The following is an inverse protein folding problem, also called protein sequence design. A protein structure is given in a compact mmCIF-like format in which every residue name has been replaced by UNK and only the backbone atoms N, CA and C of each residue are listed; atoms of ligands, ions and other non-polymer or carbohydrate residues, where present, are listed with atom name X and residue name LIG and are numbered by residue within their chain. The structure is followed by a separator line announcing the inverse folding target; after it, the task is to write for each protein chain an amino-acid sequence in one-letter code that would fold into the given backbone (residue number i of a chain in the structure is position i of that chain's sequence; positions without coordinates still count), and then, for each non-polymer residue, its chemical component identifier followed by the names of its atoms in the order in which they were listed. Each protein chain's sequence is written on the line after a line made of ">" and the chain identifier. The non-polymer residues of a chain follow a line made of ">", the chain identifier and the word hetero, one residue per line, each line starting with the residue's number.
data_IF_532400647372
#
_entry.id   IF_532400647372
#
_cell.length_a   1.000
_cell.length_b   1.000
_cell.length_c   1.000
_cell.angle_alpha   90.00
_cell.angle_beta   90.00
_cell.angle_gamma   90.00
#
_symmetry.space_group_name_H-M   'P 1'
#
loop_
_entity.id
_entity.type
_entity.pdbx_description
1 polymer ?
#
# COMPACT_ATOMS: atom_id res chain seq x y z
N UNK A 1 4.71 38.62 -10.99
CA UNK A 1 5.01 37.86 -9.42
C UNK A 1 4.57 36.51 -11.09
N UNK A 2 5.69 35.80 -11.75
CA UNK A 2 5.25 34.43 -12.00
C UNK A 2 5.06 33.64 -11.37
N UNK A 3 3.84 32.68 -11.23
CA UNK A 3 3.08 31.85 -10.21
C UNK A 3 3.36 30.52 -11.30
N UNK A 4 4.79 30.19 -11.76
CA UNK A 4 5.09 29.11 -12.43
C UNK A 4 5.39 27.28 -11.48
N UNK A 5 4.24 27.43 -11.20
CA UNK A 5 3.76 26.15 -10.28
C UNK A 5 2.38 25.21 -10.65
N UNK A 6 3.05 24.30 -11.20
CA UNK A 6 1.49 23.53 -12.07
C UNK A 6 0.29 23.78 -10.90
N UNK A 7 -1.04 23.83 -10.85
CA UNK A 7 -2.00 23.93 -9.42
C UNK A 7 -1.96 22.62 -8.86
N UNK A 8 -1.39 21.39 -9.37
CA UNK A 8 -1.45 20.45 -9.03
C UNK A 8 -0.01 20.37 -7.76
N UNK A 9 1.27 20.76 -8.39
CA UNK A 9 2.46 21.01 -7.45
C UNK A 9 2.06 21.67 -6.12
N UNK A 10 1.52 23.39 -6.32
CA UNK A 10 1.14 23.91 -5.28
C UNK A 10 0.16 22.96 -4.22
N UNK A 11 -0.73 22.23 -4.54
CA UNK A 11 -1.96 21.39 -3.68
C UNK A 11 -1.21 20.50 -3.53
N UNK A 12 -0.51 19.69 -3.86
CA UNK A 12 0.86 18.84 -3.24
C UNK A 12 1.69 19.40 -2.30
N UNK A 13 2.43 20.44 -2.09
CA UNK A 13 3.12 20.84 -1.45
C UNK A 13 2.40 21.47 -0.30
N UNK A 14 1.10 22.45 -0.14
CA UNK A 14 0.42 22.29 0.97
C UNK A 14 -0.31 21.31 1.34
N UNK A 15 -0.75 20.03 1.11
CA UNK A 15 -1.07 19.24 1.50
C UNK A 15 0.00 18.03 2.24
N UNK A 16 1.17 18.14 1.25
CA UNK A 16 2.24 17.52 2.58
C UNK A 16 2.21 18.26 3.61
N UNK A 17 2.85 19.37 4.02
CA UNK A 17 2.83 20.16 4.83
C UNK A 17 2.00 19.76 6.11
N UNK A 18 0.54 20.26 5.31
CA UNK A 18 -0.28 19.55 6.45
C UNK A 18 -0.33 17.83 6.94
N UNK A 19 -0.30 17.06 5.72
CA UNK A 19 -0.17 15.89 6.65
C UNK A 19 1.13 15.86 7.01
N UNK A 20 2.53 15.53 6.79
CA UNK A 20 3.51 15.59 7.91
C UNK A 20 3.29 16.13 9.52
N UNK A 21 2.59 17.31 9.63
CA UNK A 21 2.37 18.25 10.67
C UNK A 21 1.14 17.26 11.33
N UNK A 22 -0.10 16.36 10.92
CA UNK A 22 -0.47 15.61 11.32
C UNK A 22 -0.07 14.94 12.48
N UNK A 23 -0.92 14.89 13.73
CA UNK A 23 -0.47 13.81 14.49
C UNK A 23 -0.57 12.19 14.64
N UNK A 24 -1.54 12.18 13.59
CA UNK A 24 -1.38 10.87 12.91
C UNK A 24 -0.18 10.07 12.22
N UNK A 25 -0.36 10.90 11.01
CA UNK A 25 1.33 10.92 10.43
C UNK A 25 2.68 10.29 10.91
N UNK A 26 2.24 11.50 12.46
CA UNK A 26 3.75 11.36 12.98
C UNK A 26 3.25 9.82 13.97
N UNK A 27 2.27 9.57 14.31
CA UNK A 27 2.33 7.96 15.03
C UNK A 27 2.61 7.38 14.29
N UNK A 28 2.14 6.95 12.83
CA UNK A 28 2.44 5.68 11.59
C UNK A 28 4.06 6.15 12.05
N UNK A 29 4.59 7.02 11.31
CA UNK A 29 5.64 7.21 11.77
C UNK A 29 6.52 6.51 12.17
N UNK A 30 6.27 7.07 13.60
CA UNK A 30 7.02 6.08 14.77
C UNK A 30 6.59 5.16 15.35
N UNK A 31 5.51 4.51 15.12
CA UNK A 31 4.83 3.19 15.17
C UNK A 31 5.88 2.39 13.98
N UNK A 32 5.66 2.83 13.33
CA UNK A 32 6.72 1.73 11.70
C UNK A 32 7.67 1.54 12.17
N UNK A 33 8.51 2.62 12.45
CA UNK A 33 10.06 2.70 12.55
C UNK A 33 10.35 1.99 13.80
N UNK A 34 9.51 2.08 14.48
CA UNK A 34 9.46 0.82 16.02
C UNK A 34 9.69 -0.21 15.83
N UNK A 35 8.53 -0.70 14.90
CA UNK A 35 8.33 -1.80 14.86
C UNK A 35 9.09 -2.73 13.69
N UNK A 36 9.66 -1.85 12.31
CA UNK A 36 10.32 -2.25 11.08
C UNK A 36 11.66 -2.40 12.22
N UNK A 37 12.08 -1.82 12.89
CA UNK A 37 13.64 -1.83 13.87
C UNK A 37 13.37 -3.17 14.51
N UNK A 38 12.08 -3.15 15.60
CA UNK A 38 12.25 -4.33 16.06
C UNK A 38 12.10 -6.18 15.30
N UNK A 39 11.66 -5.43 14.04
CA UNK A 39 11.66 -7.17 13.23
C UNK A 39 12.97 -7.26 12.65
N UNK A 40 13.30 -5.69 12.38
CA UNK A 40 14.81 -6.20 11.93
C UNK A 40 15.65 -6.72 13.00
N UNK A 41 15.38 -5.81 14.21
CA UNK A 41 16.52 -6.67 15.48
C UNK A 41 16.49 -7.79 15.61
N UNK A 42 15.20 -7.98 15.73
CA UNK A 42 14.47 -9.78 16.03
C UNK A 42 15.02 -11.09 15.65
N UNK A 43 14.87 -10.29 13.99
CA UNK A 43 15.73 -12.00 13.11
C UNK A 43 16.87 -11.79 13.55
N UNK A 44 17.48 -10.49 13.50
CA UNK A 44 19.30 -10.76 13.59
C UNK A 44 19.32 -11.38 15.46
N UNK A 45 18.45 -11.14 16.38
CA UNK A 45 19.07 -11.59 17.51
C UNK A 45 18.57 -13.58 17.94
N UNK A 46 17.55 -13.43 16.88
CA UNK A 46 17.23 -15.50 17.14
C UNK A 46 17.93 -16.36 16.25
N UNK A 47 18.52 -15.68 15.16
CA UNK A 47 19.47 -16.52 14.47
C UNK A 47 20.64 -16.38 14.86
N UNK A 48 21.29 -15.90 15.80
CA UNK A 48 22.83 -16.59 15.97
C UNK A 48 23.92 -15.91 15.00
N UNK A 49 23.29 -15.08 14.02
CA UNK A 49 24.37 -14.58 13.38
C UNK A 49 24.95 -15.44 12.16
N UNK A 50 24.47 -15.99 11.36
CA UNK A 50 24.07 -17.29 10.40
C UNK A 50 23.94 -16.62 8.57
N UNK A 51 23.61 -15.09 8.52
CA UNK A 51 23.90 -14.53 7.75
C UNK A 51 22.63 -14.45 6.88
N UNK A 52 22.10 -15.68 5.34
CA UNK A 52 21.71 -14.89 3.94
C UNK A 52 20.34 -15.76 4.54
N UNK A 53 20.62 -16.93 5.49
CA UNK A 53 18.74 -17.51 5.95
C UNK A 53 17.90 -16.48 6.96
N UNK A 54 18.77 -15.96 7.29
CA UNK A 54 18.51 -14.83 8.57
C UNK A 54 17.67 -13.34 7.76
N UNK A 55 18.23 -13.04 6.46
CA UNK A 55 16.88 -12.20 5.57
C UNK A 55 16.27 -12.28 4.94
N UNK A 56 16.10 -13.52 4.68
CA UNK A 56 14.93 -14.34 4.39
C UNK A 56 13.65 -14.30 4.80
N UNK A 57 14.29 -14.77 6.30
CA UNK A 57 13.00 -14.67 7.30
C UNK A 57 12.86 -13.44 7.97
N UNK A 58 13.59 -12.57 8.05
CA UNK A 58 13.17 -11.16 8.31
C UNK A 58 12.66 -10.64 7.22
N UNK A 59 12.98 -10.48 5.85
CA UNK A 59 12.05 -9.91 5.29
C UNK A 59 11.09 -10.11 4.95
N UNK A 60 10.37 -11.86 5.30
CA UNK A 60 8.75 -11.86 5.45
C UNK A 60 8.34 -11.32 6.21
N UNK A 61 8.74 -11.19 7.55
CA UNK A 61 8.47 -10.37 8.74
C UNK A 61 8.24 -9.05 8.36
N UNK A 62 9.24 -8.41 7.38
CA UNK A 62 8.53 -7.17 7.11
C UNK A 62 7.86 -6.73 6.07
N UNK A 63 7.42 -7.86 5.29
CA UNK A 63 6.61 -7.86 4.46
C UNK A 63 4.86 -8.08 4.96
N UNK A 64 4.91 -8.41 6.44
CA UNK A 64 3.72 -9.06 6.78
C UNK A 64 3.75 -7.46 7.75
N UNK A 65 4.18 -6.87 8.48
CA UNK A 65 4.37 -5.57 8.79
C UNK A 65 3.71 -4.43 7.51
N UNK A 66 4.10 -4.31 6.73
CA UNK A 66 3.96 -3.35 5.51
C UNK A 66 2.19 -3.84 5.09
N UNK A 67 2.09 -5.06 5.14
CA UNK A 67 0.49 -5.45 4.03
C UNK A 67 -0.16 -5.40 5.43
N UNK A 68 0.16 -4.96 6.93
CA UNK A 68 -0.80 -4.88 7.77
C UNK A 68 -0.88 -3.15 8.24
N UNK A 69 0.43 -2.62 8.25
CA UNK A 69 -0.43 -0.94 8.45
C UNK A 69 -0.22 -0.07 7.24
N UNK A 70 0.34 -0.49 6.22
CA UNK A 70 0.73 0.43 4.96
C UNK A 70 -0.92 1.04 4.34
N UNK A 71 -1.69 -0.33 4.17
CA UNK A 71 -3.25 0.05 3.78
C UNK A 71 -3.80 0.73 4.82
N UNK A 72 -3.82 0.54 5.69
CA UNK A 72 -4.60 1.00 7.29
C UNK A 72 -4.23 3.09 7.24
N UNK A 73 -3.06 2.63 7.42
CA UNK A 73 -2.90 3.98 7.57
C UNK A 73 -2.81 5.17 6.07
N UNK A 74 -2.75 4.62 5.11
CA UNK A 74 -2.98 5.16 3.99
C UNK A 74 -4.71 5.31 3.50
N UNK A 75 -5.44 4.44 4.24
CA UNK A 75 -7.04 4.74 4.53
C UNK A 75 -7.34 5.50 5.35
N UNK A 76 -6.80 5.68 6.62
CA UNK A 76 -6.71 6.37 7.45
C UNK A 76 -7.11 7.80 7.07
N UNK A 77 -5.31 7.93 6.73
CA UNK A 77 -5.34 9.41 6.81
C UNK A 77 -5.64 10.11 5.60
N UNK A 78 -5.68 8.77 4.18
CA UNK A 78 -6.23 9.77 3.04
C UNK A 78 -7.92 9.61 3.36
N UNK A 79 -8.94 8.90 4.37
CA UNK A 79 -10.51 9.35 4.23
C UNK A 79 -10.21 10.58 5.33
N UNK A 80 -9.63 10.77 6.21
CA UNK A 80 -9.81 11.84 7.21
C UNK A 80 -8.46 13.19 6.82
N UNK A 81 -8.23 13.30 5.09
CA UNK A 81 -7.54 14.38 4.52
C UNK A 81 -8.75 14.88 3.32
N UNK A 82 -9.08 13.76 2.78
CA UNK A 82 -9.50 14.28 1.58
C UNK A 82 -11.24 14.34 2.18
N UNK A 83 -11.47 13.52 3.00
CA UNK A 83 -13.42 14.08 3.00
C UNK A 83 -13.58 15.52 3.37
N UNK A 84 -14.94 15.74 2.89
CA UNK A 84 -15.45 17.09 2.69
C UNK A 84 -15.93 17.80 4.41
N UNK A 85 -15.15 18.65 4.40
CA UNK A 85 -15.48 19.41 5.90
C UNK A 85 -16.60 20.61 5.45
N UNK A 86 -17.40 20.62 6.28
CA UNK A 86 -18.84 21.17 6.12
C UNK A 86 -18.09 23.26 6.01
N UNK A 87 -18.30 23.52 5.08
CA UNK A 87 -17.49 24.78 4.39
C UNK A 87 -16.30 25.19 4.39
N UNK A 88 -15.54 24.30 4.00
CA UNK A 88 -13.53 24.37 3.52
C UNK A 88 -14.07 23.82 2.35
N UNK A 89 -14.89 23.05 1.89
CA UNK A 89 -14.97 22.51 0.62
C UNK A 89 -15.81 23.94 -0.54
N UNK A 90 -16.56 24.50 0.01
CA UNK A 90 -17.07 25.40 -0.49
C UNK A 90 -15.98 26.59 -0.89
N UNK A 91 -15.03 27.15 0.02
CA UNK A 91 -13.86 28.13 -0.53
C UNK A 91 -12.54 27.43 -1.55
N UNK A 92 -12.84 26.03 -1.20
CA UNK A 92 -12.14 25.06 -2.08
C UNK A 92 -12.30 24.82 -3.91
N UNK A 93 -13.64 25.14 -4.07
CA UNK A 93 -14.14 25.22 -4.84
C UNK A 93 -14.28 27.00 -5.49
N UNK A 94 -14.80 27.74 -5.21
CA UNK A 94 -14.73 28.80 -5.66
C UNK A 94 -13.54 29.65 -6.17
N UNK A 95 -12.45 28.49 -6.24
CA UNK A 95 -11.50 28.97 -6.77
C UNK A 95 -11.16 28.39 -7.88
N UNK A 96 -10.53 29.17 -9.26
CA UNK A 96 -10.51 28.59 -10.94
C UNK A 96 -9.36 27.59 -10.89
N UNK A 97 -9.67 26.38 -10.09
CA UNK A 97 -8.81 25.57 -10.45
C UNK A 97 -9.12 24.15 -10.38
N UNK A 98 -9.23 23.38 -11.63
CA UNK A 98 -9.84 21.94 -11.51
C UNK A 98 -10.05 21.22 -10.79
N UNK A 99 -11.06 20.52 -10.22
CA UNK A 99 -11.15 19.91 -9.42
C UNK A 99 -10.14 18.72 -9.25
N UNK A 100 -10.16 18.19 -10.79
CA UNK A 100 -9.23 16.68 -11.02
C UNK A 100 -7.81 16.94 -10.69
N UNK A 101 -7.23 18.66 -10.52
CA UNK A 101 -5.58 18.93 -10.08
C UNK A 101 -5.75 19.43 -8.66
N UNK A 102 -7.09 19.73 -7.72
CA UNK A 102 -6.46 19.61 -6.96
C UNK A 102 -6.80 18.20 -6.11
N UNK A 103 -7.78 17.34 -6.69
CA UNK A 103 -7.32 15.82 -6.24
C UNK A 103 -6.35 14.99 -6.37
N UNK A 104 -5.80 15.65 -7.38
CA UNK A 104 -4.33 14.98 -7.84
C UNK A 104 -3.42 15.61 -7.14
N UNK A 105 -3.31 16.81 -6.72
CA UNK A 105 -2.20 17.73 -5.88
C UNK A 105 -2.28 16.99 -4.44
N UNK A 106 -3.75 16.86 -3.96
CA UNK A 106 -3.93 16.32 -2.68
C UNK A 106 -3.10 14.54 -2.47
N UNK A 107 -3.70 13.89 -3.53
CA UNK A 107 -3.01 12.50 -3.25
C UNK A 107 -1.84 12.78 -3.22
N UNK A 108 -0.75 13.59 -4.63
CA UNK A 108 0.59 13.22 -4.47
C UNK A 108 1.05 14.04 -2.96
N UNK A 109 0.15 14.77 -2.40
CA UNK A 109 0.87 15.59 -1.33
C UNK A 109 1.00 14.75 0.14
N UNK A 110 -0.05 14.01 0.35
CA UNK A 110 -0.51 12.52 1.15
C UNK A 110 0.17 11.24 0.68
N UNK A 111 0.81 10.89 -0.53
CA UNK A 111 1.68 10.25 -0.80
C UNK A 111 3.10 10.13 -0.74
N UNK A 112 3.68 11.46 -0.75
CA UNK A 112 4.73 12.23 -0.41
C UNK A 112 5.08 11.81 1.22
N UNK A 113 4.15 12.27 2.08
CA UNK A 113 4.05 12.52 3.33
C UNK A 113 4.22 11.12 4.06
N UNK A 114 3.51 10.29 3.53
CA UNK A 114 3.47 8.34 4.21
C UNK A 114 4.51 7.92 3.48
N UNK A 115 4.94 8.30 2.35
CA UNK A 115 6.52 7.42 1.84
C UNK A 115 7.77 8.57 2.40
N UNK A 116 7.73 9.47 2.98
CA UNK A 116 8.44 9.99 3.56
C UNK A 116 8.72 9.38 5.57
N UNK A 117 7.37 8.90 5.86
CA UNK A 117 7.08 8.45 7.06
C UNK A 117 8.07 7.07 7.05
N UNK A 118 7.34 6.24 6.19
CA UNK A 118 8.27 4.71 5.55
C UNK A 118 9.61 4.79 5.48
N UNK A 119 9.77 5.91 4.61
CA UNK A 119 11.50 5.93 4.63
C UNK A 119 12.67 6.11 5.78
N UNK A 120 11.46 7.09 6.83
CA UNK A 120 12.29 6.74 8.45
C UNK A 120 12.16 5.07 8.46
N UNK A 121 11.27 4.35 9.04
CA UNK A 121 10.98 3.27 9.39
C UNK A 121 11.93 2.45 8.70
N UNK A 122 12.07 2.18 7.10
CA UNK A 122 12.93 1.33 6.62
C UNK A 122 14.08 1.63 6.51
N UNK A 123 14.46 2.95 6.94
CA UNK A 123 16.15 3.60 7.05
C UNK A 123 16.18 3.03 8.32
N UNK A 124 16.02 3.33 9.29
CA UNK A 124 16.56 2.40 10.33
C UNK A 124 16.17 0.63 10.61
N UNK A 125 15.10 0.81 9.81
CA UNK A 125 15.26 -0.96 9.71
C UNK A 125 16.62 -1.59 8.86
N UNK A 126 17.13 -0.85 7.74
CA UNK A 126 17.63 -1.31 6.49
C UNK A 126 19.46 -0.71 7.11
N UNK A 127 19.72 -0.04 8.13
CA UNK A 127 20.81 -0.12 8.60
C UNK A 127 20.91 -1.35 9.19
N UNK A 128 20.02 -2.00 10.38
CA UNK A 128 20.51 -3.12 10.89
C UNK A 128 20.65 -4.62 9.78
N UNK A 129 19.41 -4.77 8.69
CA UNK A 129 20.00 -5.26 7.70
C UNK A 129 21.19 -5.21 7.30
N UNK A 130 21.46 -4.45 6.43
CA UNK A 130 22.70 -4.24 5.82
C UNK A 130 23.98 -4.34 6.82
N UNK A 131 24.11 -4.03 7.87
CA UNK A 131 25.00 -4.62 8.84
C UNK A 131 25.28 -6.24 8.71
N UNK A 132 24.03 -6.76 8.74
CA UNK A 132 24.24 -8.29 8.68
C UNK A 132 24.28 -9.44 7.51
N UNK A 133 22.92 -8.46 7.07
CA UNK A 133 23.36 -9.20 5.26
C UNK A 133 24.24 -8.82 4.39
N UNK A 134 24.69 -7.49 4.17
CA UNK A 134 25.76 -7.24 3.35
C UNK A 134 25.35 -7.04 1.95
N UNK A 135 25.43 -7.18 1.12
CA UNK A 135 25.04 -6.22 -0.46
C UNK A 135 23.84 -7.36 -0.56
N UNK A 136 24.10 -9.05 -0.82
CA UNK A 136 23.34 -9.87 -1.35
C UNK A 136 21.64 -9.42 -0.98
N UNK A 137 21.45 -8.55 0.38
CA UNK A 137 19.89 -8.63 0.89
C UNK A 137 19.82 -7.50 0.04
N UNK A 138 20.64 -6.42 -0.78
CA UNK A 138 19.67 -5.17 -1.07
C UNK A 138 18.61 -4.95 -2.28
N UNK A 139 18.91 -6.22 -2.93
CA UNK A 139 17.72 -6.00 -4.15
C UNK A 139 16.13 -6.26 -3.48
N UNK A 140 16.04 -7.14 -2.68
CA UNK A 140 14.80 -7.81 -2.05
C UNK A 140 14.45 -6.64 -0.87
N UNK A 141 15.28 -5.89 -0.04
CA UNK A 141 14.84 -5.17 0.48
C UNK A 141 14.26 -3.67 -0.12
N UNK A 142 14.99 -3.33 -1.31
CA UNK A 142 14.15 -1.84 -1.87
C UNK A 142 13.09 -2.61 -3.21
N UNK A 143 12.85 -4.17 -3.07
CA UNK A 143 11.67 -4.43 -3.72
C UNK A 143 11.12 -4.75 -2.75
N UNK A 144 10.85 -4.73 -1.58
CA UNK A 144 10.19 -4.64 0.03
C UNK A 144 9.47 -2.75 -0.07
N UNK A 145 10.56 -2.40 -0.08
CA UNK A 145 10.16 -0.46 0.08
C UNK A 145 9.51 -0.30 -1.21
N UNK A 146 9.67 -0.30 -2.53
CA UNK A 146 8.98 -0.23 -3.80
C UNK A 146 7.26 -0.89 -3.68
N UNK A 147 7.33 -2.31 -3.14
CA UNK A 147 6.06 -2.84 -2.86
C UNK A 147 5.04 -1.86 -1.90
N UNK A 148 5.89 -1.36 -0.85
CA UNK A 148 5.23 -0.55 -0.08
C UNK A 148 4.81 0.72 -0.30
N UNK A 149 5.54 1.58 -0.92
CA UNK A 149 4.92 2.64 -1.51
C UNK A 149 3.86 2.06 -3.08
N UNK A 150 3.63 1.45 -3.67
CA UNK A 150 2.64 0.46 -4.58
C UNK A 150 1.25 0.56 -3.89
N UNK A 151 1.80 0.33 -2.57
CA UNK A 151 0.79 -0.18 -1.47
C UNK A 151 -0.21 1.39 -1.06
N UNK A 152 1.09 2.11 -0.59
CA UNK A 152 0.39 3.36 -0.44
C UNK A 152 -0.23 3.76 -1.32
N UNK A 153 0.26 4.04 -2.83
CA UNK A 153 -0.98 4.81 -3.70
C UNK A 153 -2.18 4.21 -4.06
N UNK A 154 -2.43 2.46 -4.19
CA UNK A 154 -3.14 2.07 -4.54
C UNK A 154 -4.28 2.55 -3.17
N UNK A 155 -4.00 2.05 -1.98
CA UNK A 155 -4.70 2.69 -0.57
C UNK A 155 -5.34 4.02 -0.72
N UNK A 156 -4.19 4.80 -0.66
CA UNK A 156 -4.76 6.15 -1.53
C UNK A 156 -5.64 6.64 -2.32
N UNK A 157 -5.68 5.92 -3.09
CA UNK A 157 -6.73 5.43 -4.23
C UNK A 157 -8.30 5.40 -3.80
N UNK A 158 -7.98 4.31 -3.28
CA UNK A 158 -9.48 3.58 -2.46
C UNK A 158 -9.61 4.54 -1.38
N UNK A 159 -9.14 5.26 -0.78
CA UNK A 159 -9.52 6.22 0.09
C UNK A 159 -10.38 7.56 -0.20
N UNK A 160 -9.13 8.07 -1.48
CA UNK A 160 -9.96 9.02 -2.06
C UNK A 160 -11.50 8.45 -2.58
N UNK A 161 -11.44 7.46 -3.61
CA UNK A 161 -12.95 6.67 -3.71
C UNK A 161 -14.07 6.60 -2.76
N UNK A 162 -13.46 6.42 -1.75
CA UNK A 162 -14.49 6.69 -0.38
C UNK A 162 -14.73 7.80 -0.10
N UNK A 163 -14.06 8.44 0.37
CA UNK A 163 -14.03 10.02 0.60
C UNK A 163 -15.35 10.85 -0.15
N UNK A 164 -14.74 10.98 -1.85
CA UNK A 164 -15.55 11.94 -2.93
C UNK A 164 -17.09 10.88 -3.24
N UNK A 165 -17.01 9.74 -2.64
CA UNK A 165 -18.65 9.18 -2.38
C UNK A 165 -19.36 9.37 -1.21
N UNK A 166 -18.68 10.83 -0.33
CA UNK A 166 -19.38 10.49 1.24
C UNK A 166 -20.10 12.47 1.40
N UNK A 167 -20.97 11.95 1.51
CA UNK A 167 -22.22 13.50 2.24
C UNK A 167 -21.90 13.72 3.47
N UNK A 168 -21.41 14.48 4.13
CA UNK A 168 -21.73 15.36 5.33
C UNK A 168 -20.81 15.28 6.91
N UNK A 169 -20.79 13.51 7.13
CA UNK A 169 -19.90 13.22 8.28
C UNK A 169 -19.07 12.16 7.91
N UNK A 170 -17.51 12.66 9.05
CA UNK A 170 -16.38 11.69 8.72
C UNK A 170 -15.95 10.26 8.99
N UNK A 171 -17.20 10.44 10.08
CA UNK A 171 -17.25 8.94 10.59
C UNK A 171 -17.50 7.86 9.76
N UNK A 172 -18.94 8.16 8.55
CA UNK A 172 -19.06 6.94 7.69
C UNK A 172 -18.00 6.48 6.91
N UNK A 173 -17.24 7.39 6.22
CA UNK A 173 -16.13 7.21 4.97
C UNK A 173 -15.17 6.72 5.82
N UNK A 174 -14.94 7.10 7.45
CA UNK A 174 -14.14 6.28 8.04
C UNK A 174 -14.01 5.04 8.23
N UNK A 175 -15.17 4.94 8.74
CA UNK A 175 -16.12 3.21 9.12
C UNK A 175 -16.01 2.41 7.26
N UNK A 176 -16.21 2.69 6.61
CA UNK A 176 -15.80 2.04 5.27
C UNK A 176 -14.36 1.57 5.07
N UNK A 177 -13.23 2.58 5.11
CA UNK A 177 -11.91 2.40 4.88
C UNK A 177 -11.54 1.48 6.23
N UNK A 178 -11.81 0.95 7.17
CA UNK A 178 -11.71 0.00 8.26
C UNK A 178 -12.17 -0.99 7.70
N UNK A 179 -13.49 -1.03 7.01
CA UNK A 179 -14.69 -2.38 6.68
C UNK A 179 -13.65 -2.78 5.32
N UNK A 180 -12.73 -1.80 4.43
CA UNK A 180 -12.08 -2.06 3.31
C UNK A 180 -11.05 -2.57 3.70
N UNK A 181 -10.07 -2.02 4.41
CA UNK A 181 -8.82 -2.72 4.99
C UNK A 181 -9.22 -4.55 5.56
N UNK A 182 -10.19 -4.16 6.25
CA UNK A 182 -10.60 -5.41 7.88
C UNK A 182 -10.46 -6.67 6.29
N UNK A 183 -11.62 -6.74 5.33
CA UNK A 183 -12.01 -7.17 4.56
C UNK A 183 -10.53 -7.38 3.22
N UNK A 184 -9.82 -6.43 3.24
CA UNK A 184 -8.53 -7.09 1.94
C UNK A 184 -7.60 -7.38 2.51
N UNK A 185 -7.18 -7.40 4.06
CA UNK A 185 -6.11 -7.98 4.29
C UNK A 185 -6.09 -9.22 5.42
N UNK A 186 -7.37 -8.95 5.73
CA UNK A 186 -7.48 -10.24 6.93
C UNK A 186 -8.37 -11.29 5.87
N UNK A 187 -9.75 -10.84 5.94
CA UNK A 187 -10.78 -11.67 5.52
C UNK A 187 -10.56 -12.40 4.48
N UNK A 188 -9.96 -11.68 3.17
CA UNK A 188 -9.94 -11.95 2.00
C UNK A 188 -8.98 -13.60 1.82
N UNK A 189 -7.73 -13.28 2.82
CA UNK A 189 -7.27 -14.81 2.60
C UNK A 189 -7.15 -16.00 3.31
N UNK A 190 -8.24 -15.44 4.71
CA UNK A 190 -9.49 -16.72 5.34
C UNK A 190 -10.38 -16.91 4.30
N UNK A 191 -10.98 -16.25 3.66
CA UNK A 191 -12.51 -16.50 2.69
C UNK A 191 -11.51 -17.32 1.39
N UNK A 192 -10.51 -17.00 0.84
CA UNK A 192 -10.00 -17.71 0.17
C UNK A 192 -9.91 -19.46 -0.17
N UNK A 193 -8.91 -19.13 1.11
CA UNK A 193 -8.13 -19.97 1.67
C UNK A 193 -9.41 -21.26 2.16
N UNK A 194 -10.55 -20.98 2.66
CA UNK A 194 -11.65 -21.20 3.18
C UNK A 194 -12.25 -22.09 2.27
N UNK A 195 -13.03 -20.95 0.67
CA UNK A 195 -14.17 -21.93 -0.37
C UNK A 195 -12.70 -22.45 -1.54
N UNK A 196 -11.26 -22.81 -1.17
CA UNK A 196 -9.94 -23.04 -1.63
C UNK A 196 -10.56 -24.42 -1.13
N UNK A 197 -10.44 -25.24 0.10
CA UNK A 197 -10.69 -26.21 0.52
C UNK A 197 -11.90 -27.11 0.51
N UNK A 198 -13.00 -26.30 -0.14
CA UNK A 198 -14.04 -27.10 -0.71
C UNK A 198 -14.39 -27.81 -1.82
N UNK A 199 -12.90 -27.43 -2.61
CA UNK A 199 -12.66 -27.40 -4.21
C UNK A 199 -12.09 -28.30 -4.87
N UNK A 200 -12.07 -29.08 -5.38
CA UNK A 200 -11.57 -30.24 -6.29
C UNK A 200 -9.80 -29.36 -6.54
N UNK A 201 -9.23 -30.28 -6.47
CA UNK A 201 -7.74 -29.45 -6.34
C UNK A 201 -7.19 -29.12 -7.82
N UNK A 202 -8.00 -29.17 -8.76
CA UNK A 202 -7.58 -28.28 -10.42
C UNK A 202 -8.23 -27.04 -9.85
N UNK A 203 -9.78 -26.79 -9.32
CA UNK A 203 -10.57 -25.77 -9.28
C UNK A 203 -10.04 -24.87 -7.75
N UNK A 204 -9.51 -25.73 -6.80
CA UNK A 204 -8.99 -24.69 -5.71
C UNK A 204 -7.87 -23.90 -6.43
N UNK A 205 -6.75 -24.61 -6.99
CA UNK A 205 -5.61 -24.05 -8.15
C UNK A 205 -5.89 -22.87 -8.43
N UNK A 206 -6.95 -23.00 -9.41
CA UNK A 206 -7.41 -21.52 -10.22
C UNK A 206 -7.80 -20.70 -9.86
N UNK A 207 -8.75 -21.03 -8.54
CA UNK A 207 -9.69 -20.27 -7.89
C UNK A 207 -8.16 -19.24 -6.72
N UNK A 208 -7.28 -20.15 -5.91
CA UNK A 208 -5.86 -19.19 -5.43
C UNK A 208 -5.36 -18.24 -6.21
N UNK A 209 -4.95 -18.95 -7.72
CA UNK A 209 -4.36 -17.69 -8.70
C UNK A 209 -5.18 -16.46 -8.96
N UNK A 210 -6.42 -16.76 -9.28
CA UNK A 210 -7.59 -15.76 -8.83
C UNK A 210 -7.15 -14.79 -8.26
N UNK A 211 -7.53 -15.08 -6.72
CA UNK A 211 -7.56 -14.27 -5.52
C UNK A 211 -6.43 -13.83 -5.52
N UNK A 212 -5.21 -14.29 -5.84
CA UNK A 212 -3.36 -13.21 -6.13
C UNK A 212 -3.68 -12.29 -6.92
N UNK A 213 -4.42 -12.93 -8.53
CA UNK A 213 -4.58 -11.00 -8.74
C UNK A 213 -5.54 -10.24 -8.37
N UNK A 214 -6.63 -10.53 -7.83
CA UNK A 214 -7.81 -10.16 -7.40
C UNK A 214 -7.25 -9.03 -6.67
N UNK A 215 -6.70 -9.17 -5.16
CA UNK A 215 -6.64 -8.76 -4.20
C UNK A 215 -4.79 -7.73 -4.27
N UNK A 216 -4.71 -6.45 -4.05
CA UNK A 216 -4.03 -6.19 -4.14
C UNK A 216 -2.41 -6.32 -3.33
N UNK A 217 -3.11 -6.69 -2.07
CA UNK A 217 -2.73 -7.20 -0.99
C UNK A 217 -2.09 -8.25 -0.81
N UNK A 218 -2.20 -8.93 -2.01
CA UNK A 218 -1.59 -10.79 -2.25
C UNK A 218 -0.94 -10.37 -3.55
N UNK A 219 -1.25 -9.47 -4.50
CA UNK A 219 -0.50 -9.41 -5.39
C UNK A 219 0.93 -8.74 -5.32
N UNK A 220 0.93 -7.63 -3.77
CA UNK A 220 2.07 -6.82 -3.31
C UNK A 220 3.07 -8.07 -2.72
N UNK A 221 2.48 -8.91 -2.06
CA UNK A 221 2.88 -9.98 -1.43
C UNK A 221 3.48 -10.86 -2.07
N UNK A 222 2.80 -11.29 -3.16
CA UNK A 222 3.28 -12.68 -3.90
C UNK A 222 4.72 -12.17 -4.60
N UNK A 223 4.48 -11.06 -5.28
CA UNK A 223 5.86 -10.05 -6.40
C UNK A 223 7.35 -9.67 -5.30
N UNK A 224 6.83 -9.59 -3.97
CA UNK A 224 7.93 -9.32 -2.92
C UNK A 224 8.25 -10.35 -2.82
N UNK A 225 7.88 -11.27 -2.46
CA UNK A 225 8.56 -12.77 -1.66
C UNK A 225 8.87 -13.29 -2.43
N UNK A 226 8.17 -13.19 -4.10
CA UNK A 226 8.91 -13.87 -5.41
C UNK A 226 10.13 -13.36 -5.63
N UNK A 227 10.34 -11.90 -5.79
CA UNK A 227 11.73 -11.03 -5.96
C UNK A 227 12.63 -11.30 -4.90
N UNK A 228 12.32 -11.22 -3.49
CA UNK A 228 13.09 -11.68 -2.28
C UNK A 228 13.82 -13.58 -2.31
N UNK A 229 12.87 -14.23 -2.60
CA UNK A 229 13.27 -15.61 -1.90
C UNK A 229 13.02 -16.54 -3.16
N UNK A 230 12.43 -16.01 -4.26
CA UNK A 230 12.63 -16.59 -5.46
C UNK A 230 11.70 -17.84 -5.66
N UNK A 231 11.89 -19.11 -6.31
CA UNK A 231 10.91 -20.24 -6.38
C UNK A 231 11.34 -20.81 -4.84
N UNK A 232 11.95 -20.72 -4.31
CA UNK A 232 11.97 -21.39 -2.62
C UNK A 232 11.12 -20.89 -1.97
N UNK A 233 10.42 -19.80 -1.97
CA UNK A 233 9.94 -19.09 -0.93
C UNK A 233 8.42 -20.00 -0.64
N UNK A 234 7.97 -20.16 -1.86
CA UNK A 234 6.76 -20.82 -1.96
C UNK A 234 5.89 -21.73 -2.07
N UNK A 235 5.15 -22.38 -1.27
CA UNK A 235 4.04 -23.80 -0.53
C UNK A 235 3.27 -23.80 -2.25
N UNK A 236 2.67 -25.17 -2.12
CA UNK A 236 2.44 -25.40 -3.06
C UNK A 236 1.17 -24.20 -3.96
N UNK A 237 0.63 -23.58 -3.76
CA UNK A 237 0.11 -22.52 -3.78
C UNK A 237 0.78 -21.40 -5.48
N UNK A 238 1.87 -21.64 -4.85
CA UNK A 238 2.69 -20.23 -5.57
C UNK A 238 2.92 -20.86 -6.52
N UNK A 239 3.98 -22.48 -6.55
CA UNK A 239 4.29 -23.12 -7.31
C UNK A 239 2.64 -23.43 -8.43
N UNK A 240 1.86 -23.56 -8.27
CA UNK A 240 0.96 -23.68 -9.23
C UNK A 240 0.63 -22.33 -10.19
N UNK A 241 0.97 -21.53 -9.31
CA UNK A 241 0.76 -19.82 -10.01
C UNK A 241 2.19 -19.11 -11.01
N UNK A 242 3.02 -19.89 -10.41
CA UNK A 242 4.34 -20.13 -11.68
C UNK A 242 4.22 -20.59 -12.53
N UNK A 243 3.58 -22.14 -12.42
CA UNK A 243 2.93 -23.16 -13.62
C UNK A 243 2.12 -22.70 -14.41
N UNK A 244 0.81 -22.07 -14.20
CA UNK A 244 0.21 -21.21 -14.62
C UNK A 244 0.57 -19.77 -16.05
N UNK A 245 1.73 -19.05 -15.15
CA UNK A 245 2.19 -17.93 -15.86
C UNK A 245 3.36 -18.54 -16.79
N UNK A 246 3.08 -20.32 -16.58
CA UNK A 246 4.47 -20.15 -17.21
C UNK A 246 6.07 -19.69 -17.29
N UNK A 247 6.01 -19.41 -15.82
CA UNK A 247 7.63 -18.83 -15.46
C UNK A 247 7.64 -17.18 -14.73
N UNK A 248 8.60 -16.94 -13.68
CA UNK A 248 8.34 -16.28 -13.08
C UNK A 248 8.20 -14.49 -13.39
N UNK A 249 8.51 -14.70 -15.12
CA UNK A 249 8.81 -13.23 -15.64
C UNK A 249 7.25 -12.82 -15.69
N UNK A 250 6.71 -13.95 -16.39
CA UNK A 250 4.89 -13.79 -16.95
C UNK A 250 4.14 -13.22 -15.39
N UNK A 251 4.46 -14.16 -14.40
CA UNK A 251 4.05 -13.67 -12.97
C UNK A 251 4.02 -12.29 -12.57
N UNK A 252 5.83 -11.53 -12.91
CA UNK A 252 5.51 -10.95 -12.32
C UNK A 252 5.37 -9.26 -13.69
N UNK A 253 4.36 -9.81 -14.56
CA UNK A 253 3.90 -9.03 -15.85
C UNK A 253 2.43 -9.38 -15.02
N UNK A 254 2.30 -9.46 -15.32
CA UNK A 254 0.23 -10.66 -14.55
C UNK A 254 0.14 -9.39 -13.24
N UNK A 255 1.06 -9.70 -11.91
CA UNK A 255 1.23 -9.25 -10.91
C UNK A 255 1.14 -7.53 -10.84
N UNK A 256 1.86 -7.13 -11.64
CA UNK A 256 2.34 -5.68 -12.19
C UNK A 256 1.21 -5.14 -13.06
N UNK A 257 0.08 -5.27 -13.90
CA UNK A 257 -0.62 -5.29 -14.43
C UNK A 257 -1.78 -5.27 -13.62
N UNK A 258 -2.25 -6.09 -12.51
CA UNK A 258 -3.24 -6.11 -11.59
C UNK A 258 -2.87 -4.67 -10.95
N UNK A 259 -1.53 -4.75 -10.55
CA UNK A 259 -1.47 -3.22 -9.22
C UNK A 259 -1.43 -1.98 -9.81
N UNK A 260 -1.55 -2.14 -11.24
CA UNK A 260 -1.73 -0.84 -12.58
C UNK A 260 -3.24 -0.65 -11.96
N UNK A 261 -3.58 -1.67 -12.41
CA UNK A 261 -5.25 -1.14 -12.23
C UNK A 261 -5.71 -0.78 -10.95
N UNK A 262 -4.88 -1.49 -9.82
CA UNK A 262 -5.43 -0.88 -8.52
C UNK A 262 -5.23 0.13 -8.43
N UNK A 263 -4.18 1.13 -9.00
CA UNK A 263 -3.51 2.04 -8.86
C UNK A 263 -4.59 3.28 -9.33
N UNK A 264 -4.75 3.01 -10.55
CA UNK A 264 -5.77 3.80 -11.44
C UNK A 264 -6.99 3.60 -11.48
N UNK A 265 -7.51 2.49 -11.06
CA UNK A 265 -9.21 2.74 -11.13
C UNK A 265 -9.87 3.11 -10.13
N UNK A 266 -9.15 3.23 -8.74
CA UNK A 266 -9.95 3.66 -7.59
C UNK A 266 -9.78 5.76 -7.90
N UNK A 267 -9.05 5.93 -8.45
CA UNK A 267 -8.10 7.15 -8.70
C UNK A 267 -8.81 7.98 -9.46
N UNK A 268 -9.39 6.80 -10.91
CA UNK A 268 -10.50 7.12 -11.57
C UNK A 268 -11.70 7.35 -11.51
N UNK A 269 -12.07 6.55 -10.92
CA UNK A 269 -13.66 6.33 -9.96
C UNK A 269 -13.68 7.58 -9.18
N UNK A 270 -13.00 8.02 -8.27
CA UNK A 270 -12.66 9.08 -7.26
C UNK A 270 -13.36 10.63 -8.33
N UNK A 271 -12.12 10.38 -9.58
CA UNK A 271 -12.34 11.34 -10.32
C UNK A 271 -14.09 11.93 -11.03
N UNK A 272 -14.30 10.73 -11.59
CA UNK A 272 -15.96 10.84 -11.45
C UNK A 272 -16.63 10.98 -10.56
N UNK A 273 -16.17 10.89 -9.79
CA UNK A 273 -17.82 11.14 -8.70
C UNK A 273 -17.42 12.52 -8.50
N UNK A 274 -15.95 12.84 -7.94
CA UNK A 274 -15.92 14.69 -8.20
C UNK A 274 -17.08 15.61 -8.93
N UNK A 275 -16.81 14.85 -10.65
CA UNK A 275 -17.28 15.61 -11.50
C UNK A 275 -18.92 15.45 -11.41
N UNK A 276 -19.81 14.21 -11.02
CA UNK A 276 -21.23 14.41 -10.81
C UNK A 276 -21.51 14.74 -9.62
N UNK A 277 -21.40 15.37 -8.42
CA UNK A 277 -21.35 15.83 -7.17
C UNK A 277 -22.02 16.98 -7.73
N UNK A 278 -22.63 17.62 -8.53
CA UNK A 278 -23.34 18.75 -8.20
C UNK A 278 -23.67 19.52 -6.55
N UNK A 279 -22.83 20.54 -6.78
CA UNK A 279 -23.32 21.16 -5.44
C UNK A 279 -24.00 22.71 -5.84
#
# INVERSE_FOLDING_TARGET
>A
MSADGSPVLLCSRQERLLAVRSRWTQIFAAVFACLSLAVAASGYILSGGHGVQDFSRTAVSLVQLVLLLVPLTALVIGVLSLAPERGASELLFSQPVSRKSILLGRLLGLFQALAGAQAIGFGAAGIVVFSQAGQQGIGGFLLLVLGSLVMTVVFLGIAAAVASGSTGRRSRPLAIALVIWFVAVVLYDVAALGVASLLPSGSASRLLILAVVLNPVDAVRTGTLLGIQGTAAFGAASLAFLRFTRGAANAAWLLSFSLLLWMVLPAALAIRRLKKADL
#
